data_IF_882732520657
#
_entry.id   IF_882732520657
#
_cell.length_a   1.000
_cell.length_b   1.000
_cell.length_c   1.000
_cell.angle_alpha   90.00
_cell.angle_beta   90.00
_cell.angle_gamma   90.00
#
_symmetry.space_group_name_H-M   'P 1'
#
loop_
_entity.id
_entity.type
_entity.pdbx_description
1 polymer ?
#
# COMPACT_ATOMS: atom_id res chain seq x y z
N UNK A 1 10.28 -62.90 -1.83
CA UNK A 1 9.27 -63.20 -2.55
C UNK A 1 7.71 -63.45 -2.39
N UNK A 2 6.54 -62.86 -2.26
CA UNK A 2 5.16 -63.43 -1.51
C UNK A 2 3.44 -63.61 -2.72
N UNK A 3 3.81 -64.17 -2.96
CA UNK A 3 2.64 -64.35 -3.84
C UNK A 3 1.50 -63.87 -3.30
N UNK A 4 0.29 -63.07 -3.88
CA UNK A 4 -0.60 -62.55 -3.01
C UNK A 4 -1.87 -63.83 -3.61
N UNK A 5 -2.82 -63.96 -2.29
CA UNK A 5 -3.88 -65.21 -3.19
C UNK A 5 -4.89 -63.95 -3.55
N UNK A 6 -5.47 -64.77 -4.47
CA UNK A 6 -6.75 -64.15 -5.05
C UNK A 6 -8.47 -64.88 -5.05
N UNK A 7 -9.01 -64.09 -4.20
CA UNK A 7 -10.47 -64.19 -3.77
C UNK A 7 -11.26 -64.75 -4.57
N UNK A 8 -11.71 -65.97 -4.55
CA UNK A 8 -12.94 -66.17 -5.69
C UNK A 8 -14.02 -66.19 -4.96
N UNK A 9 -15.07 -65.22 -5.37
CA UNK A 9 -16.30 -65.53 -5.17
C UNK A 9 -17.44 -66.33 -5.93
N UNK A 10 -18.22 -67.56 -6.06
CA UNK A 10 -18.93 -68.65 -6.26
C UNK A 10 -20.06 -68.39 -5.20
N UNK A 11 -21.15 -67.99 -6.73
CA UNK A 11 -22.51 -68.01 -5.99
C UNK A 11 -23.26 -69.14 -7.17
N UNK A 12 -23.87 -70.06 -6.72
CA UNK A 12 -24.32 -70.63 -7.37
C UNK A 12 -23.90 -71.83 -8.49
N UNK A 13 -22.39 -71.85 -7.73
CA UNK A 13 -21.83 -72.91 -8.65
C UNK A 13 -21.10 -72.16 -9.88
N UNK A 14 -21.16 -71.51 -9.95
CA UNK A 14 -20.49 -71.05 -11.04
C UNK A 14 -19.68 -69.63 -10.65
N UNK A 15 -18.06 -69.04 -11.04
CA UNK A 15 -17.10 -68.47 -10.66
C UNK A 15 -17.53 -67.24 -11.43
N UNK A 16 -18.02 -66.16 -10.92
CA UNK A 16 -17.93 -65.07 -11.90
C UNK A 16 -16.42 -64.10 -11.94
N UNK A 17 -16.36 -63.85 -13.27
CA UNK A 17 -15.42 -63.06 -13.52
C UNK A 17 -15.34 -61.43 -13.60
N UNK A 18 -14.51 -60.42 -13.13
CA UNK A 18 -14.40 -59.22 -12.82
C UNK A 18 -14.30 -58.60 -14.44
N UNK A 19 -15.04 -58.49 -15.23
CA UNK A 19 -14.68 -57.57 -16.79
C UNK A 19 -15.65 -56.04 -16.24
N UNK A 20 -14.53 -54.71 -15.82
CA UNK A 20 -15.05 -53.88 -16.44
C UNK A 20 -15.02 -53.52 -17.59
N UNK A 21 -16.29 -52.76 -17.72
CA UNK A 21 -16.39 -51.27 -18.74
C UNK A 21 -17.51 -51.12 -18.56
N UNK A 22 -17.92 -49.64 -19.05
CA UNK A 22 -18.62 -48.54 -19.48
C UNK A 22 -20.32 -49.39 -20.20
N UNK A 23 -20.71 -48.50 -19.47
CA UNK A 23 -22.21 -48.03 -20.31
C UNK A 23 -22.68 -46.82 -19.58
N UNK A 24 -23.47 -46.30 -20.93
CA UNK A 24 -24.09 -44.70 -20.41
C UNK A 24 -24.74 -44.07 -19.53
N UNK A 25 -25.00 -42.87 -19.11
CA UNK A 25 -25.97 -42.05 -18.90
C UNK A 25 -27.44 -41.89 -18.20
N UNK A 26 -27.72 -40.70 -17.50
CA UNK A 26 -29.26 -40.10 -17.15
C UNK A 26 -29.81 -41.00 -15.97
N UNK A 27 -29.78 -40.70 -14.62
CA UNK A 27 -31.21 -39.80 -14.06
C UNK A 27 -31.06 -39.13 -12.84
N UNK A 28 -31.59 -37.98 -13.21
CA UNK A 28 -31.72 -37.00 -11.72
C UNK A 28 -30.81 -36.37 -10.89
N UNK A 29 -30.45 -35.35 -10.69
CA UNK A 29 -29.57 -34.32 -10.07
C UNK A 29 -30.32 -34.01 -9.44
N UNK A 30 -30.74 -34.58 -7.76
CA UNK A 30 -31.05 -33.72 -7.06
C UNK A 30 -30.47 -32.70 -6.10
N UNK A 31 -30.00 -31.40 -6.69
CA UNK A 31 -29.91 -30.37 -5.68
C UNK A 31 -30.68 -29.34 -5.02
N UNK A 32 -30.95 -30.10 -3.90
CA UNK A 32 -31.25 -29.67 -2.81
C UNK A 32 -30.61 -27.57 -2.95
N UNK A 33 -31.70 -26.73 -3.59
CA UNK A 33 -32.11 -25.19 -3.59
C UNK A 33 -32.55 -24.84 -2.22
N UNK A 34 -32.27 -24.55 -1.42
CA UNK A 34 -32.82 -23.64 0.08
C UNK A 34 -33.18 -22.39 -0.92
N UNK A 35 -35.32 -22.58 -0.78
CA UNK A 35 -35.84 -21.37 -1.65
C UNK A 35 -35.85 -20.64 0.20
N UNK A 36 -35.37 -19.31 -0.12
CA UNK A 36 -35.85 -18.48 0.45
C UNK A 36 -36.66 -17.68 0.07
N UNK A 37 -37.92 -17.66 1.21
CA UNK A 37 -39.24 -16.90 1.06
C UNK A 37 -39.13 -15.48 0.66
N UNK A 38 -39.10 -14.65 -0.28
CA UNK A 38 -39.68 -13.04 -0.44
C UNK A 38 -40.97 -13.01 -0.10
N UNK A 39 -41.36 -12.49 1.37
CA UNK A 39 -42.43 -11.98 0.90
C UNK A 39 -43.07 -11.15 0.60
N UNK A 40 -43.79 -11.07 -0.34
CA UNK A 40 -44.55 -10.06 -1.22
C UNK A 40 -45.69 -10.66 -2.04
N UNK A 41 -46.56 -10.70 -0.87
CA UNK A 41 -47.88 -11.33 -1.42
C UNK A 41 -48.38 -9.52 -2.40
N UNK A 42 -48.19 -9.84 -3.56
CA UNK A 42 -49.05 -9.15 -4.53
C UNK A 42 -49.95 -10.41 -5.33
N UNK A 43 -51.39 -10.06 -5.40
CA UNK A 43 -52.80 -10.55 -5.87
C UNK A 43 -52.68 -10.09 -7.31
N UNK A 44 -52.81 -11.94 -8.14
CA UNK A 44 -52.90 -11.75 -9.45
C UNK A 44 -54.01 -11.44 -10.04
N UNK A 45 -53.55 -10.35 -11.10
CA UNK A 45 -54.77 -10.12 -12.28
C UNK A 45 -53.92 -10.76 -13.18
N UNK A 46 -55.46 -11.45 -14.08
CA UNK A 46 -55.24 -12.35 -14.91
C UNK A 46 -54.88 -11.29 -16.45
N UNK A 47 -53.64 -11.89 -16.64
CA UNK A 47 -53.11 -11.35 -18.49
C UNK A 47 -51.90 -11.82 -18.84
N UNK A 48 -52.51 -13.29 -19.64
CA UNK A 48 -51.26 -13.73 -20.38
C UNK A 48 -50.75 -13.10 -21.24
N UNK A 49 -48.82 -12.88 -20.76
CA UNK A 49 -48.28 -12.46 -21.43
C UNK A 49 -47.05 -13.49 -21.30
N UNK A 50 -47.12 -14.48 -22.18
CA UNK A 50 -45.03 -15.11 -22.51
C UNK A 50 -44.48 -14.34 -22.48
N UNK A 51 -43.57 -14.01 -21.65
CA UNK A 51 -41.96 -13.82 -21.56
C UNK A 51 -41.35 -15.09 -22.44
N UNK A 52 -40.45 -14.64 -23.52
CA UNK A 52 -39.70 -15.51 -24.55
C UNK A 52 -38.59 -15.47 -23.79
N UNK A 53 -38.15 -17.06 -23.63
CA UNK A 53 -37.20 -17.48 -23.19
C UNK A 53 -35.87 -16.87 -23.90
N UNK A 54 -34.78 -16.14 -23.24
CA UNK A 54 -33.13 -15.91 -24.36
C UNK A 54 -32.83 -17.91 -24.22
N UNK A 55 -32.78 -18.18 -25.28
CA UNK A 55 -31.77 -19.12 -25.56
C UNK A 55 -30.48 -19.17 -26.29
N UNK A 56 -29.48 -19.41 -25.65
CA UNK A 56 -27.77 -18.85 -25.82
C UNK A 56 -27.76 -20.19 -27.05
N UNK A 57 -27.38 -19.63 -28.41
CA UNK A 57 -26.35 -20.34 -29.14
C UNK A 57 -25.07 -21.28 -28.86
N UNK A 58 -25.42 -22.18 -28.96
CA UNK A 58 -24.11 -23.00 -28.96
C UNK A 58 -22.99 -23.02 -30.07
N UNK A 59 -22.15 -22.71 -29.70
CA UNK A 59 -21.01 -22.25 -30.64
C UNK A 59 -20.68 -23.72 -31.14
N UNK A 60 -19.95 -23.54 -32.07
CA UNK A 60 -19.54 -24.67 -32.98
C UNK A 60 -18.20 -25.13 -33.47
N UNK A 61 -17.51 -26.39 -32.73
CA UNK A 61 -16.54 -26.87 -32.87
C UNK A 61 -15.18 -25.90 -33.54
N UNK A 62 -14.15 -25.43 -32.16
CA UNK A 62 -12.79 -25.18 -32.45
C UNK A 62 -11.93 -26.51 -33.57
N UNK A 63 -11.11 -26.36 -34.77
CA UNK A 63 -11.09 -27.90 -34.85
C UNK A 63 -9.16 -27.51 -34.37
N UNK A 64 -8.62 -28.07 -33.49
CA UNK A 64 -7.53 -27.96 -33.01
C UNK A 64 -6.37 -28.78 -34.37
N UNK A 65 -5.18 -27.23 -34.46
CA UNK A 65 -4.34 -27.69 -35.55
C UNK A 65 -3.56 -28.49 -35.06
N UNK A 66 -2.69 -29.15 -35.84
CA UNK A 66 -1.77 -30.47 -35.74
C UNK A 66 -0.54 -29.66 -35.01
N UNK A 67 0.30 -29.61 -33.85
CA UNK A 67 1.50 -29.39 -33.43
C UNK A 67 2.45 -29.92 -34.02
N UNK A 68 3.09 -29.38 -34.45
CA UNK A 68 4.86 -29.60 -35.25
C UNK A 68 5.50 -29.95 -33.86
N UNK A 69 6.39 -30.53 -34.06
CA UNK A 69 7.80 -30.34 -33.08
C UNK A 69 8.67 -29.40 -33.14
N UNK A 70 8.72 -29.13 -32.24
CA UNK A 70 9.60 -27.96 -31.53
C UNK A 70 10.89 -27.68 -30.85
N UNK A 71 11.88 -28.37 -31.26
CA UNK A 71 13.20 -29.01 -30.18
C UNK A 71 14.34 -27.99 -31.20
N UNK A 72 13.66 -27.33 -32.36
CA UNK A 72 14.45 -26.14 -32.60
C UNK A 72 14.66 -24.94 -32.20
N UNK A 73 12.72 -24.92 -31.84
CA UNK A 73 12.31 -23.35 -31.17
C UNK A 73 12.82 -23.29 -30.14
N UNK A 74 13.01 -24.50 -28.84
CA UNK A 74 13.59 -24.62 -27.75
C UNK A 74 15.05 -23.94 -27.67
N UNK A 75 15.86 -24.08 -28.17
CA UNK A 75 17.06 -24.14 -28.67
C UNK A 75 17.63 -22.17 -28.64
N UNK A 76 16.68 -22.05 -29.73
CA UNK A 76 16.71 -20.32 -29.88
C UNK A 76 16.37 -19.39 -28.58
N UNK A 77 15.29 -19.97 -27.50
CA UNK A 77 15.01 -19.25 -26.32
C UNK A 77 15.74 -19.55 -25.16
N UNK A 78 16.56 -20.63 -25.34
CA UNK A 78 17.70 -20.94 -24.53
C UNK A 78 18.69 -20.08 -24.68
N UNK A 79 19.37 -19.44 -26.09
CA UNK A 79 20.43 -18.63 -26.30
C UNK A 79 19.64 -17.27 -25.87
N UNK A 80 18.36 -16.77 -26.43
CA UNK A 80 18.18 -16.12 -25.76
C UNK A 80 18.07 -15.38 -24.45
N UNK A 81 17.43 -16.62 -23.78
CA UNK A 81 17.67 -16.37 -21.74
C UNK A 81 18.86 -16.16 -21.52
N UNK A 82 20.34 -16.95 -21.95
CA UNK A 82 21.50 -16.92 -21.99
C UNK A 82 21.64 -15.87 -21.79
N UNK A 83 21.97 -15.16 -22.77
CA UNK A 83 21.82 -13.11 -23.65
C UNK A 83 21.14 -12.24 -22.35
N UNK A 84 20.02 -12.67 -21.99
CA UNK A 84 19.53 -11.71 -21.21
C UNK A 84 19.93 -11.77 -19.54
N UNK A 85 20.39 -13.25 -19.57
CA UNK A 85 21.43 -13.29 -17.95
C UNK A 85 22.88 -12.80 -18.10
N UNK A 86 23.23 -12.42 -19.27
CA UNK A 86 24.68 -12.10 -18.95
C UNK A 86 24.61 -10.19 -19.17
N UNK A 87 23.32 -9.95 -19.50
CA UNK A 87 23.06 -8.46 -20.15
C UNK A 87 22.60 -7.83 -18.72
N UNK A 88 21.48 -8.52 -18.04
CA UNK A 88 21.28 -8.45 -16.54
C UNK A 88 22.49 -8.34 -15.37
N UNK A 89 22.91 -10.03 -15.42
CA UNK A 89 24.42 -10.17 -14.68
C UNK A 89 25.63 -8.74 -15.00
N UNK A 90 25.58 -8.51 -16.16
CA UNK A 90 26.95 -7.35 -16.48
C UNK A 90 26.02 -6.18 -15.60
N UNK A 91 25.01 -5.54 -16.13
CA UNK A 91 24.18 -4.29 -15.34
C UNK A 91 24.46 -4.43 -13.89
N UNK A 92 24.16 -5.79 -13.36
CA UNK A 92 24.23 -5.41 -11.85
C UNK A 92 25.76 -5.96 -11.46
N UNK A 93 26.86 -6.24 -11.78
CA UNK A 93 27.90 -6.48 -12.11
C UNK A 93 28.84 -5.16 -11.44
N UNK A 94 28.46 -4.45 -12.87
CA UNK A 94 28.76 -2.59 -13.21
C UNK A 94 28.47 -1.85 -11.73
N UNK A 95 27.31 -2.03 -11.37
CA UNK A 95 26.45 -0.81 -10.22
C UNK A 95 26.98 -1.58 -8.83
N UNK A 96 27.70 -3.12 -9.04
CA UNK A 96 28.42 -3.43 -7.57
C UNK A 96 29.58 -2.67 -7.80
N UNK A 97 30.45 -3.33 -8.99
CA UNK A 97 31.61 -2.78 -9.00
C UNK A 97 31.92 -1.05 -8.99
N UNK A 98 30.95 0.03 -9.04
CA UNK A 98 31.07 1.21 -8.74
C UNK A 98 30.84 1.87 -7.35
N UNK A 99 30.27 0.66 -6.69
CA UNK A 99 29.61 1.32 -5.15
C UNK A 99 31.27 0.82 -4.50
N UNK A 100 31.67 -0.70 -4.90
CA UNK A 100 33.20 -0.54 -3.99
C UNK A 100 34.61 -0.15 -4.50
N UNK A 101 33.99 0.87 -6.11
CA UNK A 101 35.25 1.62 -6.28
C UNK A 101 35.39 3.11 -6.29
N UNK A 102 34.39 3.20 -5.57
CA UNK A 102 33.81 4.59 -4.62
C UNK A 102 34.14 4.72 -3.26
N UNK A 103 34.20 3.95 -3.01
CA UNK A 103 34.20 3.26 -1.55
C UNK A 103 35.38 3.57 -0.90
N UNK A 104 36.70 2.90 -1.56
CA UNK A 104 38.14 2.80 -2.02
C UNK A 104 38.59 3.87 -2.19
N UNK A 105 38.74 4.55 -3.28
CA UNK A 105 39.35 5.25 -4.00
C UNK A 105 38.59 7.25 -4.01
N UNK A 106 39.22 7.79 -3.42
CA UNK A 106 39.13 9.50 -3.72
C UNK A 106 38.09 9.82 -2.89
N UNK A 107 37.91 10.82 -2.48
CA UNK A 107 38.51 12.47 -2.15
C UNK A 107 38.87 12.71 -3.90
N UNK A 108 37.62 13.53 -4.37
CA UNK A 108 37.92 14.29 -5.43
C UNK A 108 38.02 13.75 -6.80
N UNK A 109 36.82 14.01 -7.52
CA UNK A 109 36.69 14.04 -8.93
C UNK A 109 35.36 14.11 -9.07
N UNK A 110 34.67 15.39 -9.69
CA UNK A 110 33.57 15.69 -10.41
C UNK A 110 33.77 15.08 -11.60
N UNK A 111 32.71 14.58 -12.21
CA UNK A 111 32.23 14.14 -13.16
C UNK A 111 32.12 15.71 -14.10
N UNK A 112 32.50 16.69 -14.36
CA UNK A 112 32.27 17.99 -15.44
C UNK A 112 31.70 17.73 -16.46
N UNK A 113 30.72 17.72 -17.33
CA UNK A 113 30.59 18.76 -18.69
C UNK A 113 29.54 18.67 -19.18
N UNK A 114 28.16 19.43 -19.41
CA UNK A 114 27.92 20.51 -20.31
C UNK A 114 27.86 21.58 -19.83
N UNK A 115 28.68 22.90 -20.06
CA UNK A 115 28.37 24.09 -19.96
C UNK A 115 27.54 24.56 -21.10
N UNK A 116 26.17 25.02 -21.04
CA UNK A 116 25.48 25.89 -22.06
C UNK A 116 25.22 27.08 -21.31
N UNK A 117 25.04 28.38 -21.11
CA UNK A 117 25.06 29.63 -21.03
C UNK A 117 23.96 29.91 -20.42
N UNK A 118 23.83 30.37 -19.14
CA UNK A 118 23.42 31.37 -18.80
C UNK A 118 22.72 32.48 -18.99
N UNK A 119 21.36 32.15 -18.90
CA UNK A 119 19.90 33.21 -19.43
C UNK A 119 20.03 33.79 -16.79
N UNK A 120 20.37 34.71 -16.98
CA UNK A 120 20.30 35.21 -15.55
C UNK A 120 18.48 35.35 -15.27
N UNK A 121 17.79 34.64 -14.46
CA UNK A 121 16.84 35.37 -13.80
C UNK A 121 16.81 34.32 -12.21
N UNK A 122 16.74 36.26 -11.62
CA UNK A 122 16.92 35.87 -9.94
C UNK A 122 16.51 34.18 -9.67
N UNK A 123 17.18 33.21 -9.15
CA UNK A 123 16.76 32.46 -7.89
C UNK A 123 18.15 31.67 -8.52
N UNK A 124 18.96 31.85 -7.22
CA UNK A 124 20.61 30.77 -6.60
C UNK A 124 19.56 28.93 -6.67
N UNK A 125 19.17 28.45 -7.39
CA UNK A 125 18.43 27.05 -7.36
C UNK A 125 20.32 26.50 -7.29
N UNK A 126 19.77 25.65 -5.98
CA UNK A 126 20.76 24.73 -5.71
C UNK A 126 20.52 23.84 -6.72
N UNK A 127 21.48 22.76 -7.34
CA UNK A 127 21.37 21.67 -7.50
C UNK A 127 20.36 20.81 -7.24
N UNK A 128 19.60 19.91 -7.35
CA UNK A 128 18.31 19.36 -7.49
C UNK A 128 18.51 18.06 -7.99
N UNK A 129 18.49 17.10 -7.18
CA UNK A 129 18.17 14.92 -7.93
C UNK A 129 17.42 14.97 -7.79
N UNK A 130 16.62 13.86 -8.24
CA UNK A 130 15.87 12.70 -7.99
C UNK A 130 16.41 11.82 -6.76
N UNK A 131 15.57 12.06 -5.82
CA UNK A 131 15.85 11.26 -4.44
C UNK A 131 14.38 10.42 -4.23
N UNK A 132 14.84 8.75 -4.05
CA UNK A 132 13.72 8.29 -3.35
C UNK A 132 13.41 8.30 -1.93
N UNK A 133 12.24 8.44 -1.57
CA UNK A 133 12.18 8.71 0.10
C UNK A 133 11.21 7.24 0.23
N UNK A 134 11.18 6.66 1.48
CA UNK A 134 11.39 6.04 2.52
C UNK A 134 9.69 6.32 3.18
N UNK A 135 8.56 5.63 2.54
CA UNK A 135 7.33 6.09 3.75
C UNK A 135 7.31 5.94 4.98
N UNK A 136 6.30 6.75 6.11
CA UNK A 136 6.66 6.67 7.41
C UNK A 136 5.04 6.14 7.46
N UNK A 137 5.09 4.68 8.26
CA UNK A 137 4.23 4.04 8.39
C UNK A 137 3.91 4.63 10.42
N UNK A 138 2.68 4.59 10.82
CA UNK A 138 1.92 5.03 11.82
C UNK A 138 0.28 4.14 11.78
N UNK A 139 0.07 3.78 13.36
CA UNK A 139 -1.51 3.94 13.36
C UNK A 139 -2.25 5.28 13.69
N UNK A 140 -3.01 5.33 13.41
CA UNK A 140 -4.40 6.35 13.08
C UNK A 140 -5.62 6.26 13.94
N UNK A 141 -6.00 7.39 14.50
CA UNK A 141 -7.48 7.49 15.30
C UNK A 141 -8.33 8.15 13.96
N UNK A 142 -8.99 7.07 13.32
CA UNK A 142 -9.51 7.86 12.18
C UNK A 142 -11.22 8.11 12.72
N UNK A 143 -11.42 9.56 12.52
CA UNK A 143 -13.10 9.62 13.07
C UNK A 143 -14.24 9.87 11.87
N UNK A 144 -13.55 9.82 10.79
CA UNK A 144 -14.43 10.03 9.52
C UNK A 144 -13.96 9.89 8.36
N UNK A 145 -14.46 9.57 7.08
CA UNK A 145 -13.99 9.74 5.82
C UNK A 145 -15.23 10.71 4.99
N UNK A 146 -14.70 11.33 4.34
CA UNK A 146 -15.91 12.24 3.49
C UNK A 146 -15.22 12.29 1.93
N UNK A 147 -16.54 12.75 0.95
CA UNK A 147 -16.10 13.08 -0.50
C UNK A 147 -15.89 14.51 -0.66
N UNK A 148 -16.32 15.35 0.60
CA UNK A 148 -16.06 16.58 0.38
C UNK A 148 -15.33 17.40 1.36
N UNK A 149 -15.02 18.21 1.39
CA UNK A 149 -13.79 19.00 2.16
C UNK A 149 -14.66 19.91 3.10
N UNK A 150 -16.16 20.53 2.33
CA UNK A 150 -16.89 21.44 3.54
C UNK A 150 -17.31 20.69 4.62
N UNK A 151 -18.12 19.34 3.71
CA UNK A 151 -18.26 18.51 4.98
C UNK A 151 -17.35 18.12 5.95
N UNK A 152 -16.22 17.55 5.91
CA UNK A 152 -14.83 17.20 6.91
C UNK A 152 -15.02 18.73 7.38
N UNK A 153 -14.69 20.21 6.96
CA UNK A 153 -14.85 21.07 7.86
C UNK A 153 -16.32 21.60 8.80
N UNK A 154 -16.76 21.07 8.46
CA UNK A 154 -17.75 21.11 9.29
C UNK A 154 -18.01 20.02 10.56
N UNK A 155 -18.05 19.02 9.94
CA UNK A 155 -17.15 17.89 11.27
C UNK A 155 -15.86 18.21 12.35
N UNK A 156 -15.08 18.68 11.32
CA UNK A 156 -13.84 19.11 12.49
C UNK A 156 -14.05 20.11 13.57
N UNK A 157 -15.13 20.82 13.34
CA UNK A 157 -15.97 22.10 14.37
C UNK A 157 -17.10 21.25 15.55
N UNK A 158 -17.37 20.07 14.97
CA UNK A 158 -18.04 19.19 15.93
C UNK A 158 -17.04 18.93 16.62
N UNK A 159 -15.98 18.43 16.56
CA UNK A 159 -15.34 17.56 17.04
C UNK A 159 -14.52 18.65 18.33
N UNK A 160 -14.11 19.66 17.59
CA UNK A 160 -13.38 20.92 18.09
C UNK A 160 -14.38 21.59 19.60
N UNK A 161 -16.22 21.61 18.89
CA UNK A 161 -17.11 21.98 20.38
C UNK A 161 -17.35 20.56 21.21
N UNK A 162 -16.90 19.78 20.97
CA UNK A 162 -16.88 18.39 22.03
C UNK A 162 -15.19 18.37 22.60
N UNK A 163 -14.45 19.26 22.47
CA UNK A 163 -13.03 19.58 22.79
C UNK A 163 -12.11 18.22 22.14
N UNK A 164 -12.53 17.76 20.92
CA UNK A 164 -11.39 16.88 20.64
C UNK A 164 -11.20 18.12 18.95
N UNK A 165 -9.68 17.87 19.08
CA UNK A 165 -8.37 18.31 17.73
C UNK A 165 -9.20 17.38 16.65
N UNK A 166 -9.26 17.57 15.38
CA UNK A 166 -8.81 16.70 14.38
C UNK A 166 -8.28 17.22 13.14
N UNK A 167 -7.70 16.63 12.49
CA UNK A 167 -6.43 16.82 11.33
C UNK A 167 -7.43 16.34 9.91
N UNK A 168 -7.95 17.05 9.03
CA UNK A 168 -8.04 16.84 7.74
C UNK A 168 -7.01 16.18 6.65
N UNK A 169 -6.93 15.13 6.52
CA UNK A 169 -5.62 14.60 5.75
C UNK A 169 -6.55 14.15 4.14
N UNK A 170 -6.18 14.84 3.18
CA UNK A 170 -6.18 14.37 1.57
C UNK A 170 -5.87 13.20 0.95
N UNK A 171 -6.28 12.39 0.72
CA UNK A 171 -5.69 11.46 -0.42
C UNK A 171 -6.84 10.73 -1.53
N UNK A 172 -6.58 10.10 -2.39
CA UNK A 172 -7.38 9.39 -3.30
C UNK A 172 -8.39 10.36 -3.40
N UNK A 173 -8.69 12.13 -3.55
CA UNK A 173 -9.80 12.64 -3.90
C UNK A 173 -10.65 12.67 -2.57
N UNK A 174 -10.00 11.73 -1.25
CA UNK A 174 -11.31 11.71 -0.02
C UNK A 174 -10.61 12.65 1.21
N UNK A 175 -11.47 13.16 1.85
CA UNK A 175 -11.05 13.59 3.00
C UNK A 175 -11.29 12.69 4.31
N UNK A 176 -10.21 12.60 5.05
CA UNK A 176 -9.59 11.61 6.32
C UNK A 176 -9.74 12.25 7.74
N UNK A 177 -10.92 12.24 8.39
CA UNK A 177 -10.69 12.92 9.88
C UNK A 177 -9.75 12.08 10.90
N UNK A 178 -8.75 12.55 11.21
CA UNK A 178 -7.74 11.65 12.27
C UNK A 178 -7.50 12.79 13.63
N UNK A 179 -7.78 12.12 14.34
CA UNK A 179 -7.98 12.26 16.21
C UNK A 179 -6.60 12.06 16.50
N UNK A 180 -5.65 11.32 16.18
CA UNK A 180 -4.70 10.90 16.44
C UNK A 180 -3.47 9.92 15.93
N UNK A 181 -2.50 10.01 15.88
CA UNK A 181 -1.30 8.55 15.73
C UNK A 181 -0.87 8.29 17.09
N UNK A 182 0.00 6.92 16.43
CA UNK A 182 0.93 6.11 17.28
C UNK A 182 1.79 4.98 16.48
N UNK A 183 2.85 4.70 17.73
CA UNK A 183 3.60 3.36 16.69
C UNK A 183 2.47 2.17 16.94
N UNK A 184 1.82 1.42 17.86
CA UNK A 184 1.62 0.19 17.73
C UNK A 184 -0.02 0.51 17.93
N UNK A 185 -1.04 -0.60 17.39
CA UNK A 185 -1.83 -0.54 17.65
C UNK A 185 -2.80 -0.65 18.96
N UNK A 186 -1.89 -1.14 19.91
CA UNK A 186 -2.16 -1.14 21.32
C UNK A 186 -2.30 -0.06 21.77
N UNK A 187 -1.19 0.62 21.35
CA UNK A 187 -1.25 2.35 22.15
C UNK A 187 -2.23 3.21 21.14
N UNK A 188 -2.68 2.98 20.06
CA UNK A 188 -3.85 3.62 19.38
C UNK A 188 -5.28 3.47 20.03
N UNK A 189 -5.43 2.23 20.59
CA UNK A 189 -6.56 1.51 21.29
C UNK A 189 -6.60 2.41 22.38
N UNK A 190 -5.62 2.36 23.68
CA UNK A 190 -5.33 3.57 24.92
C UNK A 190 -5.95 4.59 24.48
N UNK A 191 -5.01 5.11 23.36
CA UNK A 191 -5.54 6.26 23.07
C UNK A 191 -6.94 7.01 22.93
N UNK A 192 -7.18 6.13 22.13
CA UNK A 192 -8.77 6.07 21.23
C UNK A 192 -9.78 5.85 22.93
N UNK A 193 -9.55 4.90 23.74
CA UNK A 193 -10.24 4.62 24.88
C UNK A 193 -10.72 6.22 25.71
N UNK A 194 -9.35 6.58 25.58
CA UNK A 194 -9.15 8.08 26.44
C UNK A 194 -10.07 9.21 26.12
N UNK A 195 -10.14 9.14 24.72
CA UNK A 195 -10.52 10.34 23.59
C UNK A 195 -12.21 10.61 24.25
N UNK A 196 -13.11 9.72 23.84
CA UNK A 196 -14.40 9.72 24.31
C UNK A 196 -15.32 8.75 23.96
N UNK A 197 -15.88 8.43 24.24
CA UNK A 197 -17.22 7.53 24.40
C UNK A 197 -18.21 7.90 22.81
N UNK A 198 -18.45 9.50 22.78
CA UNK A 198 -19.16 9.21 22.23
C UNK A 198 -19.50 9.45 20.29
N UNK A 199 -18.17 9.75 20.25
CA UNK A 199 -17.94 9.36 18.58
C UNK A 199 -16.82 8.05 17.88
N UNK A 200 -17.60 7.28 17.15
CA UNK A 200 -17.14 6.31 16.74
C UNK A 200 -15.30 6.70 16.07
N UNK A 201 -14.51 5.84 16.70
CA UNK A 201 -13.22 5.82 16.52
C UNK A 201 -12.69 5.07 15.63
N UNK A 202 -12.08 4.67 14.69
CA UNK A 202 -11.60 3.55 14.09
C UNK A 202 -10.20 3.19 14.06
N UNK A 203 -9.24 2.63 14.35
CA UNK A 203 -7.72 2.52 14.67
C UNK A 203 -7.42 1.70 12.75
N UNK A 204 -6.27 2.46 12.57
CA UNK A 204 -6.10 2.38 10.78
C UNK A 204 -4.43 2.18 11.01
N UNK A 205 -4.16 1.65 10.40
CA UNK A 205 -2.25 1.74 9.73
C UNK A 205 -2.50 2.45 8.66
N UNK A 206 -1.67 3.38 8.23
CA UNK A 206 -1.74 4.39 7.26
C UNK A 206 -0.31 4.71 7.29
N UNK A 207 0.13 4.75 5.86
CA UNK A 207 1.22 4.70 5.43
C UNK A 207 1.17 5.97 4.35
N UNK A 208 2.18 7.19 4.27
CA UNK A 208 2.54 8.04 3.52
C UNK A 208 3.13 7.52 1.72
N UNK A 209 2.68 8.78 1.43
CA UNK A 209 2.83 7.89 -0.31
C UNK A 209 4.62 7.55 -0.40
N UNK A 210 5.00 7.21 -1.34
CA UNK A 210 6.14 6.65 -1.99
C UNK A 210 6.20 7.08 -3.24
N UNK A 211 7.86 7.54 -3.59
CA UNK A 211 8.52 8.07 -4.74
C UNK A 211 9.21 8.54 -4.62
N UNK A 212 9.71 9.18 -6.03
CA UNK A 212 11.16 10.48 -5.83
C UNK A 212 10.74 11.54 -6.20
N UNK A 213 11.22 12.20 -5.47
CA UNK A 213 11.16 13.78 -5.67
C UNK A 213 12.46 14.61 -5.56
N UNK A 214 12.15 15.68 -6.78
CA UNK A 214 13.40 16.68 -6.68
C UNK A 214 13.78 17.57 -5.32
N UNK A 215 14.89 17.24 -4.38
CA UNK A 215 15.58 17.94 -3.52
C UNK A 215 17.01 18.74 -3.57
N UNK A 216 17.39 19.20 -3.49
CA UNK A 216 18.84 19.83 -3.12
C UNK A 216 19.27 18.04 -2.09
N UNK A 217 20.96 17.63 -1.91
CA UNK A 217 21.28 17.08 -1.07
C UNK A 217 21.56 17.31 0.21
N UNK A 218 21.18 18.56 0.68
CA UNK A 218 20.82 18.94 1.85
C UNK A 218 19.23 18.90 2.45
N UNK A 219 18.28 19.11 1.07
CA UNK A 219 17.53 18.66 1.74
C UNK A 219 16.45 17.53 1.67
N UNK A 220 17.46 16.43 0.78
CA UNK A 220 17.44 15.01 1.29
C UNK A 220 17.69 14.35 2.62
N UNK A 221 19.10 14.89 2.95
CA UNK A 221 19.18 14.56 4.33
C UNK A 221 18.61 14.90 5.48
N UNK A 222 18.16 16.50 5.26
CA UNK A 222 17.12 16.81 6.29
C UNK A 222 15.99 15.60 6.34
N UNK A 223 15.05 15.56 4.89
CA UNK A 223 14.20 14.20 4.99
C UNK A 223 14.36 13.15 5.48
N UNK A 224 15.38 12.59 5.45
CA UNK A 224 16.02 11.28 6.15
C UNK A 224 16.22 11.41 7.21
N UNK A 225 17.07 12.41 8.22
CA UNK A 225 17.15 12.52 9.17
C UNK A 225 15.49 12.76 10.07
N UNK A 226 14.73 13.24 9.61
CA UNK A 226 13.09 13.59 9.77
C UNK A 226 12.78 12.19 9.88
N UNK A 227 12.23 11.50 9.54
CA UNK A 227 11.89 10.32 8.96
C UNK A 227 12.45 9.70 10.13
N UNK A 228 13.77 9.23 10.09
CA UNK A 228 14.55 8.64 11.66
C UNK A 228 13.88 9.34 13.15
N UNK A 229 14.25 10.20 12.94
CA UNK A 229 13.56 10.86 14.25
C UNK A 229 12.29 11.14 14.26
N UNK A 230 11.16 10.71 13.68
CA UNK A 230 9.97 10.52 13.26
C UNK A 230 9.74 9.46 13.99
N UNK A 231 10.48 8.09 13.32
CA UNK A 231 9.97 6.94 14.15
C UNK A 231 10.53 7.06 15.64
N UNK A 232 11.49 7.43 16.05
CA UNK A 232 11.93 7.49 17.26
C UNK A 232 10.90 8.29 18.09
N UNK A 233 10.43 9.36 17.68
CA UNK A 233 9.11 9.78 18.14
C UNK A 233 7.56 9.61 18.78
N UNK A 234 7.30 8.49 17.70
CA UNK A 234 6.35 8.18 17.72
C UNK A 234 6.12 7.06 18.90
N UNK A 235 6.95 6.10 19.24
CA UNK A 235 6.81 4.91 20.46
C UNK A 235 6.94 6.34 22.13
N UNK A 236 7.56 7.10 21.79
CA UNK A 236 7.64 7.67 22.83
C UNK A 236 6.11 8.78 23.25
N UNK A 237 5.70 9.22 22.03
CA UNK A 237 4.38 10.57 22.55
C UNK A 237 3.03 9.58 22.91
N UNK A 238 3.40 7.92 22.99
CA UNK A 238 2.21 7.32 23.26
C UNK A 238 2.18 6.69 24.82
N UNK A 239 2.65 7.80 25.47
CA UNK A 239 2.39 7.64 26.65
C UNK A 239 2.08 8.82 27.09
N UNK A 240 1.30 9.17 28.17
CA UNK A 240 0.00 10.11 28.93
C UNK A 240 0.95 11.33 29.63
N UNK A 241 2.24 11.15 29.39
CA UNK A 241 3.13 12.20 29.97
C UNK A 241 4.72 12.13 29.76
N UNK A 242 4.41 11.27 28.37
CA UNK A 242 6.12 11.76 27.71
C UNK A 242 6.43 12.81 27.10
N UNK A 243 7.49 14.13 27.59
CA UNK A 243 8.02 14.52 26.62
C UNK A 243 8.72 13.87 25.61
N UNK A 244 8.98 14.87 24.30
CA UNK A 244 10.15 14.29 23.54
C UNK A 244 11.25 14.96 24.12
N UNK A 245 12.12 13.64 23.86
CA UNK A 245 13.92 13.98 23.76
C UNK A 245 14.10 15.41 23.29
N UNK A 246 14.88 16.41 24.24
CA UNK A 246 15.12 17.40 24.12
C UNK A 246 16.15 17.03 22.84
N UNK A 247 15.90 17.90 21.53
CA UNK A 247 16.40 18.34 20.36
C UNK A 247 16.54 16.73 19.81
N UNK A 248 15.48 16.24 19.51
CA UNK A 248 15.10 15.10 18.89
C UNK A 248 15.16 15.65 17.88
N UNK A 249 14.57 16.82 16.74
CA UNK A 249 14.95 17.40 15.61
C UNK A 249 15.51 18.54 15.05
N UNK A 250 16.64 18.97 16.11
CA UNK A 250 17.29 19.87 16.12
C UNK A 250 18.35 19.41 15.25
N UNK A 251 18.93 18.70 14.69
CA UNK A 251 19.90 18.37 13.85
C UNK A 251 19.02 18.30 12.28
N UNK A 252 17.85 18.17 11.88
CA UNK A 252 16.90 18.71 11.03
C UNK A 252 16.98 20.20 10.91
N UNK A 253 16.54 20.51 11.98
CA UNK A 253 16.84 21.96 12.15
C UNK A 253 17.79 23.13 11.95
N UNK A 254 19.02 22.87 12.17
CA UNK A 254 19.91 23.48 12.24
C UNK A 254 20.44 23.16 10.61
N UNK A 255 20.20 22.56 9.66
CA UNK A 255 20.15 22.78 8.42
C UNK A 255 19.44 23.54 7.76
N UNK A 256 20.23 24.55 6.79
CA UNK A 256 19.65 25.87 6.50
C UNK A 256 18.86 25.34 5.34
N UNK A 257 17.79 25.41 5.76
CA UNK A 257 16.50 25.36 4.71
C UNK A 257 15.41 26.02 5.18
N UNK A 258 15.87 27.42 5.38
CA UNK A 258 14.95 28.50 6.16
C UNK A 258 14.42 28.84 4.84
N UNK A 259 14.40 28.64 3.40
CA UNK A 259 14.08 29.09 2.51
C UNK A 259 13.34 27.97 1.49
N UNK A 260 13.58 26.92 1.64
CA UNK A 260 12.29 26.09 1.15
C UNK A 260 11.09 25.98 1.06
N UNK A 261 10.69 26.56 -0.11
CA UNK A 261 9.12 26.32 -0.22
C UNK A 261 8.41 25.25 0.20
N UNK A 262 9.13 24.25 0.17
CA UNK A 262 8.67 22.41 -0.24
C UNK A 262 8.70 22.34 1.57
N UNK A 263 9.95 22.66 2.29
CA UNK A 263 10.05 21.76 3.81
C UNK A 263 10.12 23.01 4.90
N UNK A 264 9.05 24.38 4.62
CA UNK A 264 8.81 24.93 5.41
C UNK A 264 7.62 25.03 6.37
N UNK A 265 6.84 24.48 5.38
CA UNK A 265 6.26 23.74 6.60
C UNK A 265 6.01 22.88 7.54
N UNK A 266 7.18 22.22 7.29
CA UNK A 266 7.49 21.38 8.48
C UNK A 266 8.51 21.75 9.23
N UNK A 267 9.37 22.39 9.04
CA UNK A 267 10.60 23.33 10.51
C UNK A 267 9.61 24.04 10.80
N UNK A 268 8.73 24.79 10.23
CA UNK A 268 7.65 25.80 11.43
C UNK A 268 6.96 24.67 12.33
N UNK A 269 6.52 23.25 12.08
CA UNK A 269 6.05 22.59 12.75
C UNK A 269 6.75 22.03 13.96
N UNK A 270 7.80 21.51 13.48
CA UNK A 270 8.71 21.24 14.19
C UNK A 270 9.44 22.07 15.36
N UNK A 271 9.75 23.29 15.24
CA UNK A 271 9.62 24.53 16.24
C UNK A 271 8.32 24.77 17.09
N UNK A 272 7.21 23.72 16.92
CA UNK A 272 5.71 24.22 17.89
C UNK A 272 5.87 22.96 18.93
N UNK A 273 6.34 21.75 18.05
CA UNK A 273 6.90 20.92 19.67
C UNK A 273 7.32 20.41 20.40
N UNK A 274 8.18 21.27 20.52
CA UNK A 274 9.57 21.56 21.71
C UNK A 274 8.56 21.78 23.15
N UNK A 275 7.68 22.23 23.08
CA UNK A 275 7.20 22.85 24.19
C UNK A 275 5.81 21.74 24.91
N UNK A 276 5.23 20.98 23.41
CA UNK A 276 4.10 20.48 23.67
C UNK A 276 3.71 18.67 24.15
N UNK A 277 3.14 18.34 25.16
CA UNK A 277 2.67 17.26 25.89
C UNK A 277 1.52 16.74 25.34
N UNK A 278 1.82 15.16 25.89
CA UNK A 278 0.69 14.02 25.74
C UNK A 278 -0.34 14.37 24.36
N UNK A 279 -1.65 14.79 24.32
CA UNK A 279 -2.35 14.72 23.25
C UNK A 279 -2.30 16.21 22.19
N UNK A 280 -1.67 17.00 22.37
CA UNK A 280 -1.05 17.84 21.44
C UNK A 280 -0.51 17.74 21.15
N UNK A 281 1.02 17.19 21.78
CA UNK A 281 2.10 16.47 20.84
C UNK A 281 1.90 15.22 19.85
N UNK A 282 1.16 14.51 20.24
CA UNK A 282 0.23 13.24 19.11
C UNK A 282 -0.54 13.81 18.28
N UNK A 283 -1.16 15.09 18.17
CA UNK A 283 -2.09 15.73 16.97
C UNK A 283 -0.45 16.31 16.06
N UNK A 284 0.55 16.63 16.65
CA UNK A 284 1.41 18.03 16.22
C UNK A 284 2.13 16.57 15.14
N UNK A 285 2.48 15.35 15.84
CA UNK A 285 3.20 14.37 15.15
C UNK A 285 2.34 14.05 13.25
N UNK A 286 0.61 14.13 13.95
CA UNK A 286 0.34 13.75 13.34
C UNK A 286 0.38 14.58 11.79
N UNK A 287 0.09 16.31 12.08
CA UNK A 287 -0.11 17.43 11.06
C UNK A 287 1.34 17.17 10.36
N UNK A 288 2.83 16.84 11.34
CA UNK A 288 4.08 16.57 10.53
C UNK A 288 4.23 15.70 9.63
N UNK A 289 3.77 14.26 10.07
CA UNK A 289 3.02 13.36 8.85
C UNK A 289 2.50 13.71 7.97
N UNK A 290 1.36 14.39 8.16
CA UNK A 290 0.72 14.62 6.60
C UNK A 290 1.68 15.72 5.82
N UNK A 291 2.15 16.87 6.80
CA UNK A 291 3.04 17.59 5.69
C UNK A 291 4.30 17.00 5.02
N UNK A 292 5.09 16.00 5.27
CA UNK A 292 5.61 14.94 4.70
C UNK A 292 4.85 14.43 3.88
N UNK A 293 3.56 13.78 3.66
CA UNK A 293 2.86 13.57 2.87
C UNK A 293 2.62 14.25 1.44
N UNK A 294 2.40 15.81 1.78
CA UNK A 294 2.15 16.66 0.69
C UNK A 294 3.56 17.10 0.21
N UNK A 295 4.91 16.36 0.10
CA UNK A 295 5.97 16.24 -0.45
C UNK A 295 5.95 16.21 -1.79
N UNK A 296 5.03 14.98 -1.77
CA UNK A 296 4.61 13.92 -2.94
C UNK A 296 3.49 14.40 -4.23
N UNK A 297 3.12 15.60 -3.53
CA UNK A 297 1.81 16.60 -4.38
C UNK A 297 2.31 17.40 -5.47
#
# INVERSE_FOLDING_TARGET
MAKKKQVIIKQNGKVMDRQKHQSTKKTANDNLYQSEQAATVQEADNNDQEIPAIARPKQTNIKQSKKQDGRFRSLRVLLIAIGSAIVIGSVLSYVMFQIFVNVDGNQGAQPGLATTQINQSDNQNLPTSAHSLTPIDAFVLQAGVFANKANANEWVKSFADAGLDAIIWEKDAQYYLFLGIAATKEQANLIATELTSEFDIFIKEWSTAEGEIELTDAEYQFVQQFAEDFQTALPVLSEPAATLPENLFAEPSKQTITNSEKLGPITTEISKIADLTGTEANLSLLRLMSQYDQLFK
#
